data_IF_711030385371
#
_entry.id   IF_711030385371
#
_cell.length_a   1.000
_cell.length_b   1.000
_cell.length_c   1.000
_cell.angle_alpha   90.00
_cell.angle_beta   90.00
_cell.angle_gamma   90.00
#
_symmetry.space_group_name_H-M   'P 1'
#
loop_
_entity.id
_entity.type
_entity.pdbx_description
1 polymer ?
#
# COMPACT_ATOMS: atom_id res chain seq x y z
N UNK A 1 47.92 4.46 -10.85
CA UNK A 1 47.50 2.50 -11.19
C UNK A 1 45.87 2.99 -12.03
N UNK A 2 45.89 3.55 -13.58
CA UNK A 2 45.08 3.70 -14.45
C UNK A 2 44.38 2.10 -15.36
N UNK A 3 43.16 1.53 -15.52
CA UNK A 3 42.93 0.83 -16.39
C UNK A 3 42.99 1.04 -17.72
N UNK A 4 43.51 -0.35 -18.17
CA UNK A 4 43.50 -0.17 -19.74
C UNK A 4 41.92 -0.02 -20.36
N UNK A 5 42.51 1.15 -21.67
CA UNK A 5 40.74 1.53 -22.33
C UNK A 5 40.81 0.41 -23.87
N UNK A 6 39.85 -0.45 -23.57
CA UNK A 6 39.36 -1.24 -24.52
C UNK A 6 39.00 -0.51 -25.98
N UNK A 7 40.42 -0.31 -26.68
CA UNK A 7 39.62 0.16 -28.39
C UNK A 7 39.09 -0.54 -29.27
N UNK A 8 37.68 -0.56 -29.15
CA UNK A 8 37.15 -1.33 -29.94
C UNK A 8 37.56 -0.94 -31.68
N UNK A 9 37.86 -1.89 -32.31
CA UNK A 9 38.43 -1.48 -33.98
C UNK A 9 36.99 -1.10 -34.84
N UNK A 10 37.22 0.05 -35.53
CA UNK A 10 36.66 0.43 -36.11
C UNK A 10 36.20 -0.16 -37.39
N UNK A 11 35.29 -0.91 -38.29
CA UNK A 11 35.08 -1.39 -39.43
C UNK A 11 35.03 -0.11 -40.28
N UNK A 12 36.46 -0.11 -40.99
CA UNK A 12 35.98 1.13 -42.20
C UNK A 12 35.83 0.91 -43.45
N UNK A 13 34.10 0.97 -43.49
CA UNK A 13 33.75 1.27 -44.96
C UNK A 13 34.24 2.17 -46.32
N UNK A 14 34.50 1.48 -46.77
CA UNK A 14 35.47 2.17 -48.04
C UNK A 14 34.40 3.53 -49.21
N UNK A 15 34.35 4.54 -48.84
CA UNK A 15 33.80 5.62 -49.60
C UNK A 15 32.74 6.88 -49.56
N UNK A 16 32.89 7.00 -48.10
CA UNK A 16 32.85 8.82 -47.41
C UNK A 16 34.26 9.71 -46.73
N UNK A 17 34.49 10.05 -47.96
CA UNK A 17 35.83 11.25 -47.48
C UNK A 17 34.91 12.12 -46.79
N UNK A 18 35.01 12.37 -45.61
CA UNK A 18 34.68 14.10 -45.52
C UNK A 18 33.45 14.48 -44.47
N UNK A 19 32.77 13.51 -43.33
CA UNK A 19 31.95 13.72 -42.21
C UNK A 19 32.32 13.54 -41.33
N UNK A 20 33.05 14.10 -40.82
CA UNK A 20 33.43 14.22 -38.89
C UNK A 20 32.27 14.03 -38.12
N UNK A 21 31.94 12.94 -37.53
CA UNK A 21 30.89 12.22 -36.95
C UNK A 21 30.67 13.32 -35.34
N UNK A 22 30.67 14.64 -35.64
CA UNK A 22 30.13 15.31 -34.56
C UNK A 22 29.73 14.29 -33.48
N UNK A 23 29.98 13.72 -32.26
CA UNK A 23 29.50 13.39 -30.81
C UNK A 23 28.26 14.70 -30.70
N UNK A 24 27.18 14.68 -31.26
CA UNK A 24 26.12 15.17 -31.38
C UNK A 24 25.44 14.32 -29.51
N UNK A 25 25.73 15.04 -28.50
CA UNK A 25 24.35 14.05 -27.45
C UNK A 25 23.39 14.41 -27.88
N UNK A 26 22.72 13.74 -28.79
CA UNK A 26 21.65 14.02 -28.88
C UNK A 26 20.58 13.71 -27.82
N UNK A 27 19.91 14.13 -26.63
CA UNK A 27 19.07 13.59 -26.26
C UNK A 27 17.81 14.30 -27.44
N UNK A 28 17.70 13.26 -28.39
CA UNK A 28 16.59 13.17 -28.77
C UNK A 28 15.35 13.30 -27.88
N UNK A 29 14.84 14.80 -27.46
CA UNK A 29 13.52 15.02 -26.81
C UNK A 29 12.58 14.35 -27.92
N UNK A 30 12.24 13.05 -28.18
CA UNK A 30 11.31 12.48 -29.02
C UNK A 30 10.00 13.17 -28.35
N UNK A 31 8.88 13.90 -29.64
CA UNK A 31 7.23 14.11 -29.39
C UNK A 31 6.75 12.65 -28.32
N UNK A 32 7.24 11.73 -28.69
CA UNK A 32 6.70 10.68 -27.56
C UNK A 32 7.00 9.93 -26.48
N UNK A 33 7.73 10.56 -26.36
CA UNK A 33 8.52 10.29 -24.42
C UNK A 33 7.44 9.98 -23.46
N UNK A 34 7.08 9.36 -23.57
CA UNK A 34 5.84 8.44 -22.34
C UNK A 34 5.90 9.44 -21.54
N UNK A 35 4.70 9.81 -21.26
CA UNK A 35 4.58 10.94 -19.68
C UNK A 35 5.23 9.80 -18.58
N UNK A 36 6.12 10.29 -17.80
CA UNK A 36 6.32 9.23 -16.44
C UNK A 36 5.23 9.17 -15.45
N UNK A 37 4.11 7.73 -14.92
CA UNK A 37 3.37 7.59 -15.06
C UNK A 37 3.14 7.85 -13.49
N UNK A 38 4.43 7.29 -12.78
CA UNK A 38 5.01 7.09 -11.50
C UNK A 38 6.19 8.07 -11.21
N UNK A 39 6.24 9.01 -10.16
CA UNK A 39 7.78 8.50 -9.71
C UNK A 39 8.21 7.77 -8.68
N UNK A 40 9.39 7.02 -9.33
CA UNK A 40 9.72 6.19 -8.44
C UNK A 40 10.31 6.13 -7.27
N UNK A 41 10.97 7.50 -6.99
CA UNK A 41 12.26 8.03 -6.15
C UNK A 41 11.01 8.09 -5.05
N UNK A 42 9.61 8.54 -5.21
CA UNK A 42 8.82 9.30 -3.89
C UNK A 42 7.72 7.95 -3.98
N UNK A 43 7.57 7.28 -4.80
CA UNK A 43 6.36 6.44 -4.45
C UNK A 43 6.67 5.07 -3.32
N UNK A 44 7.95 4.75 -2.97
CA UNK A 44 8.09 3.55 -1.32
C UNK A 44 7.87 4.73 -0.45
N UNK A 45 7.78 5.80 -0.40
CA UNK A 45 7.75 6.79 0.88
C UNK A 45 5.88 6.70 1.19
N UNK A 46 5.51 6.88 -0.44
CA UNK A 46 4.05 7.11 -0.47
C UNK A 46 3.34 5.74 0.41
N UNK A 47 3.65 4.61 -0.33
CA UNK A 47 3.50 3.14 0.29
C UNK A 47 3.74 3.34 1.78
N UNK A 48 4.92 3.77 2.13
CA UNK A 48 5.17 3.84 3.48
C UNK A 48 4.17 4.61 4.71
N UNK A 49 3.53 5.79 4.05
CA UNK A 49 3.20 6.50 4.57
C UNK A 49 1.62 6.38 4.87
N UNK A 50 0.71 5.62 3.67
CA UNK A 50 -0.17 4.79 3.47
C UNK A 50 -0.28 3.78 4.69
N UNK A 51 0.72 2.84 4.65
CA UNK A 51 0.58 1.27 5.81
C UNK A 51 0.69 1.86 7.22
N UNK A 52 1.15 3.34 7.30
CA UNK A 52 1.60 3.57 8.65
C UNK A 52 0.22 3.60 9.20
N UNK A 53 -0.12 4.74 8.59
CA UNK A 53 -1.45 5.87 8.78
C UNK A 53 -2.40 4.92 8.89
N UNK A 54 -2.87 3.38 7.73
CA UNK A 54 -3.76 2.74 7.95
C UNK A 54 -3.37 1.21 9.30
N UNK A 55 -2.16 1.56 9.47
CA UNK A 55 -1.65 0.52 10.58
C UNK A 55 -2.18 1.47 12.89
N UNK A 56 -2.24 2.72 12.41
CA UNK A 56 -2.46 3.29 13.52
C UNK A 56 -3.40 3.30 13.36
N UNK A 57 -4.05 3.72 12.44
CA UNK A 57 -5.31 3.43 12.37
C UNK A 57 -6.73 2.57 13.14
N UNK A 58 -6.06 1.44 12.90
CA UNK A 58 -6.49 -0.02 12.92
C UNK A 58 -6.05 -0.25 14.63
N UNK A 59 -4.93 0.25 14.87
CA UNK A 59 -4.41 0.08 16.43
C UNK A 59 -5.63 0.92 17.32
N UNK A 60 -5.99 2.41 17.08
CA UNK A 60 -6.60 3.37 17.41
C UNK A 60 -8.31 2.47 17.59
N UNK A 61 -8.42 1.78 16.35
CA UNK A 61 -9.92 1.27 16.61
C UNK A 61 -9.98 -0.40 17.84
N UNK A 62 -8.25 -1.11 17.37
CA UNK A 62 -8.49 -2.03 18.66
C UNK A 62 -8.48 -1.07 19.94
N UNK A 63 -8.10 -0.49 20.28
CA UNK A 63 -8.06 0.53 21.53
C UNK A 63 -9.37 0.52 22.16
N UNK A 64 -10.26 1.29 21.20
CA UNK A 64 -11.58 1.45 21.44
C UNK A 64 -11.93 0.21 21.82
N UNK A 65 -12.17 -1.04 21.34
CA UNK A 65 -12.60 -2.48 21.48
C UNK A 65 -12.40 -2.51 23.06
N UNK A 66 -10.57 -2.35 23.30
CA UNK A 66 -9.92 -2.51 24.24
C UNK A 66 -10.32 -2.13 25.74
N UNK A 67 -10.69 -0.71 25.34
CA UNK A 67 -10.20 -0.07 26.58
C UNK A 67 -12.10 1.19 26.95
N UNK A 68 -12.74 1.04 25.68
CA UNK A 68 -13.58 1.84 25.94
C UNK A 68 -14.57 1.15 25.64
N UNK A 69 -14.84 0.44 24.96
CA UNK A 69 -15.90 -0.62 24.61
C UNK A 69 -15.52 -1.83 25.68
N UNK A 70 -14.65 -2.44 26.44
CA UNK A 70 -14.28 -3.33 26.79
C UNK A 70 -14.57 -4.22 25.87
N UNK A 71 -13.57 -5.70 26.59
CA UNK A 71 -13.40 -6.92 25.13
C UNK A 71 -14.80 -7.60 25.46
N UNK A 72 -15.55 -7.79 27.05
CA UNK A 72 -17.08 -8.41 26.70
C UNK A 72 -17.90 -7.47 26.04
N UNK A 73 -17.89 -6.23 26.17
CA UNK A 73 -18.90 -5.25 25.84
C UNK A 73 -18.65 -5.45 24.12
N UNK A 74 -17.42 -5.68 23.53
CA UNK A 74 -17.18 -5.85 21.97
C UNK A 74 -17.48 -7.59 21.65
N UNK A 75 -17.60 -8.26 22.59
CA UNK A 75 -18.06 -9.59 22.01
C UNK A 75 -19.65 -9.66 22.53
N UNK A 76 -20.32 -9.13 23.36
CA UNK A 76 -21.78 -8.39 23.29
C UNK A 76 -22.80 -8.19 21.70
N UNK A 77 -21.18 -7.09 21.52
CA UNK A 77 -22.10 -6.22 19.98
C UNK A 77 -22.25 -7.25 18.79
N UNK A 78 -21.65 -8.52 18.79
CA UNK A 78 -21.39 -9.18 17.96
C UNK A 78 -22.86 -9.78 17.82
N UNK A 79 -22.58 -10.27 18.97
CA UNK A 79 -24.25 -10.67 19.55
C UNK A 79 -25.15 -9.83 19.05
N UNK A 80 -25.31 -9.12 19.56
CA UNK A 80 -26.20 -7.91 18.49
C UNK A 80 -26.25 -7.70 17.18
N UNK A 81 -25.65 -7.87 16.31
CA UNK A 81 -25.11 -8.11 15.25
C UNK A 81 -26.26 -9.37 14.50
N UNK A 82 -26.24 -10.75 15.20
CA UNK A 82 -26.32 -11.76 15.11
C UNK A 82 -25.38 -12.69 14.55
N UNK A 83 -23.76 -11.94 14.99
CA UNK A 83 -22.89 -12.58 14.53
C UNK A 83 -22.58 -13.76 15.55
N UNK A 84 -21.59 -15.07 15.21
CA UNK A 84 -20.71 -15.57 16.23
C UNK A 84 -20.01 -14.45 17.40
N UNK A 85 -19.79 -14.78 18.06
CA UNK A 85 -19.47 -13.88 19.50
C UNK A 85 -17.80 -14.05 19.61
N UNK A 86 -17.46 -15.72 18.97
CA UNK A 86 -15.84 -15.85 19.04
C UNK A 86 -15.48 -14.71 17.62
N UNK A 87 -16.33 -14.52 17.24
CA UNK A 87 -15.48 -13.57 15.38
C UNK A 87 -14.80 -12.21 16.18
N UNK A 88 -15.53 -12.04 17.56
CA UNK A 88 -14.81 -10.70 17.83
C UNK A 88 -13.37 -11.02 18.42
N UNK A 89 -12.99 -11.79 18.85
CA UNK A 89 -11.81 -12.23 19.23
C UNK A 89 -10.77 -12.15 18.15
N UNK A 90 -11.53 -12.95 17.24
CA UNK A 90 -10.29 -12.94 15.79
C UNK A 90 -10.39 -11.79 14.94
N UNK A 91 -11.63 -10.48 15.04
CA UNK A 91 -11.72 -9.35 14.44
C UNK A 91 -10.34 -8.38 15.33
N UNK A 92 -10.51 -8.69 16.91
CA UNK A 92 -9.43 -7.73 17.23
C UNK A 92 -7.90 -8.64 17.08
N UNK A 93 -7.91 -9.38 17.04
CA UNK A 93 -6.82 -10.53 16.50
C UNK A 93 -6.13 -9.81 15.41
N UNK A 94 -6.75 -9.77 14.19
CA UNK A 94 -6.81 -9.37 12.88
C UNK A 94 -6.02 -7.98 12.51
N UNK A 95 -6.66 -7.13 13.62
CA UNK A 95 -6.70 -5.43 13.43
C UNK A 95 -5.40 -5.65 15.00
N UNK A 96 -4.71 -6.33 15.52
CA UNK A 96 -3.44 -5.94 16.37
C UNK A 96 -2.37 -6.81 15.12
N UNK A 97 -2.62 -7.59 15.08
CA UNK A 97 -1.37 -8.07 14.10
C UNK A 97 -1.40 -7.35 12.68
N UNK A 98 -2.26 -7.44 12.06
CA UNK A 98 -1.84 -6.82 10.79
C UNK A 98 -1.93 -5.15 10.89
N UNK A 99 -2.46 -4.36 12.00
CA UNK A 99 -2.10 -3.14 12.20
C UNK A 99 -0.06 -3.03 12.68
N UNK A 100 0.07 -4.05 13.04
CA UNK A 100 1.42 -4.08 13.42
C UNK A 100 2.37 -4.49 12.28
N UNK A 101 2.14 -5.66 11.33
CA UNK A 101 2.91 -5.52 10.33
C UNK A 101 2.47 -4.48 8.97
N UNK A 102 1.47 -3.93 9.28
CA UNK A 102 1.59 -2.69 8.17
C UNK A 102 2.79 -1.71 8.62
N UNK A 103 2.78 -1.41 9.76
CA UNK A 103 3.48 -0.51 10.66
C UNK A 103 5.06 -1.05 10.52
N UNK A 104 4.97 -1.96 10.88
CA UNK A 104 7.22 -2.45 10.73
C UNK A 104 6.65 -2.64 9.27
N UNK A 105 5.61 -2.99 7.82
CA UNK A 105 6.28 -3.01 6.67
C UNK A 105 6.49 -4.47 6.62
N UNK A 106 6.21 -5.67 7.30
CA UNK A 106 6.05 -6.70 6.82
C UNK A 106 5.27 -7.43 6.72
N UNK A 107 5.57 -7.61 5.05
CA UNK A 107 4.51 -8.72 4.48
C UNK A 107 3.15 -7.58 4.27
N UNK A 108 3.44 -6.63 4.17
CA UNK A 108 2.25 -5.36 4.15
C UNK A 108 1.25 -5.86 3.21
N UNK A 109 1.48 -5.92 2.13
CA UNK A 109 0.53 -7.05 0.91
C UNK A 109 -0.20 -8.15 1.42
N UNK A 110 -0.10 -8.64 1.83
CA UNK A 110 -0.74 -9.94 2.78
C UNK A 110 -1.29 -9.60 4.34
N UNK A 111 -0.78 -8.29 4.81
CA UNK A 111 -1.84 -8.03 6.26
C UNK A 111 -3.04 -7.09 5.61
N UNK A 112 -2.51 -6.40 4.52
CA UNK A 112 -3.83 -5.87 4.03
C UNK A 112 -4.98 -6.76 3.60
N UNK A 113 -5.28 -7.85 2.90
CA UNK A 113 -5.94 -8.48 2.38
C UNK A 113 -6.83 -8.87 3.48
N UNK A 114 -6.64 -9.76 4.98
CA UNK A 114 -7.13 -9.74 5.90
C UNK A 114 -7.81 -8.64 6.52
N UNK A 115 -7.56 -7.42 6.67
CA UNK A 115 -7.90 -6.15 7.04
C UNK A 115 -8.88 -5.81 6.12
N UNK A 116 -8.60 -5.81 4.84
CA UNK A 116 -10.05 -5.22 3.82
C UNK A 116 -11.23 -6.41 4.00
N UNK A 117 -10.66 -7.54 4.22
CA UNK A 117 -12.21 -8.28 4.30
C UNK A 117 -13.06 -7.99 5.60
N UNK A 118 -12.38 -7.31 6.84
CA UNK A 118 -12.61 -6.68 7.47
C UNK A 118 -13.21 -5.85 7.57
N UNK A 119 -12.97 -4.81 6.57
CA UNK A 119 -13.79 -3.74 6.05
C UNK A 119 -14.87 -3.99 5.25
N UNK A 120 -14.86 -4.96 4.30
CA UNK A 120 -16.32 -5.42 3.91
C UNK A 120 -16.79 -6.14 4.84
N UNK A 121 -16.80 -6.68 5.63
CA UNK A 121 -17.42 -6.99 7.10
C UNK A 121 -18.30 -6.34 7.79
N UNK A 122 -17.30 -5.11 8.21
CA UNK A 122 -17.84 -3.61 8.69
C UNK A 122 -19.01 -3.41 8.00
N UNK A 123 -18.81 -3.08 6.75
CA UNK A 123 -19.43 -2.15 6.21
C UNK A 123 -21.15 -2.73 5.72
N UNK A 124 -20.75 -4.48 5.60
CA UNK A 124 -22.42 -5.17 5.49
C UNK A 124 -22.67 -5.45 6.37
N UNK A 125 -22.00 -5.30 7.96
CA UNK A 125 -22.94 -6.12 9.21
C UNK A 125 -22.97 -4.60 10.15
N UNK A 126 -22.32 -3.61 9.87
CA UNK A 126 -22.12 -2.63 10.57
C UNK A 126 -22.98 -0.84 10.00
N UNK A 127 -22.49 -0.82 8.88
CA UNK A 127 -23.05 0.60 8.46
C UNK A 127 -23.32 0.68 7.08
N UNK A 128 -23.61 -0.59 6.06
CA UNK A 128 -24.26 -0.60 5.10
C UNK A 128 -25.75 -0.46 4.88
N UNK A 129 -26.42 -0.73 6.57
CA UNK A 129 -28.15 -0.09 7.28
C UNK A 129 -28.32 1.55 6.89
N UNK A 130 -27.07 2.08 7.39
CA UNK A 130 -27.15 3.66 7.82
C UNK A 130 -26.57 4.61 6.12
N UNK A 131 -26.91 3.95 5.16
CA UNK A 131 -26.51 4.75 4.16
C UNK A 131 -24.83 5.45 3.79
N UNK A 132 -24.84 5.85 2.87
CA UNK A 132 -23.48 6.49 2.33
C UNK A 132 -22.58 7.37 3.34
N UNK A 133 -23.26 8.89 3.39
CA UNK A 133 -22.51 9.20 4.15
C UNK A 133 -22.41 8.84 5.99
N UNK A 134 -20.88 9.25 6.44
CA UNK A 134 -20.45 8.78 7.12
C UNK A 134 -20.65 9.70 8.43
N UNK A 135 -21.42 10.72 8.36
CA UNK A 135 -22.20 11.38 9.14
C UNK A 135 -23.89 11.05 9.54
N UNK A 136 -24.09 10.33 9.02
CA UNK A 136 -25.69 9.40 9.09
C UNK A 136 -24.92 8.81 10.68
N UNK A 137 -27.18 8.99 10.89
CA UNK A 137 -27.12 8.22 12.30
C UNK A 137 -26.19 7.04 12.41
N UNK A 138 -25.56 6.42 12.85
CA UNK A 138 -24.90 5.35 13.34
C UNK A 138 -23.92 5.34 12.26
N UNK A 139 -23.76 6.11 11.70
CA UNK A 139 -22.20 6.15 10.88
C UNK A 139 -22.76 6.00 9.37
N UNK A 140 -22.28 6.17 8.70
CA UNK A 140 -22.87 5.11 7.11
C UNK A 140 -21.25 4.83 6.25
N UNK A 141 -21.32 4.16 5.58
CA UNK A 141 -20.52 2.76 5.27
C UNK A 141 -19.27 3.67 4.30
N UNK A 142 -19.11 4.83 4.04
CA UNK A 142 -18.33 5.62 3.08
C UNK A 142 -16.94 5.90 3.64
N UNK A 143 -16.81 5.48 4.56
CA UNK A 143 -15.55 5.72 5.30
C UNK A 143 -14.82 4.44 5.35
N UNK A 144 -15.67 3.22 6.08
CA UNK A 144 -15.03 2.33 6.14
C UNK A 144 -14.63 1.47 4.36
N UNK A 145 -15.42 2.14 3.29
CA UNK A 145 -15.40 2.02 1.90
C UNK A 145 -14.12 2.44 1.83
N UNK A 146 -13.65 3.53 1.45
CA UNK A 146 -12.30 4.54 1.62
C UNK A 146 -11.24 3.32 2.49
N UNK A 147 -11.02 2.81 3.72
CA UNK A 147 -10.55 2.49 4.04
C UNK A 147 -10.33 1.22 3.53
N UNK A 148 -11.08 0.44 3.11
CA UNK A 148 -11.06 -1.23 1.92
C UNK A 148 -9.82 -0.76 0.74
N UNK A 149 -10.86 0.16 0.30
CA UNK A 149 -9.89 0.91 -1.16
C UNK A 149 -8.53 1.14 -0.97
N UNK A 150 -8.25 1.96 0.26
CA UNK A 150 -6.46 1.98 1.10
C UNK A 150 -5.79 1.07 1.32
N UNK A 151 -6.33 -0.24 1.68
CA UNK A 151 -5.88 -1.39 2.04
C UNK A 151 -5.58 -2.15 0.63
N UNK A 152 -6.59 -2.10 -0.19
CA UNK A 152 -6.24 -2.89 -1.40
C UNK A 152 -5.12 -2.18 -2.32
N UNK A 153 -4.96 -0.43 -2.48
CA UNK A 153 -3.71 0.32 -2.63
C UNK A 153 -2.54 -0.42 -1.87
N UNK A 154 -2.04 -0.54 -0.78
CA UNK A 154 -1.06 -1.09 -0.02
C UNK A 154 -1.21 -2.62 -0.79
N UNK A 155 -2.09 -3.28 -0.81
CA UNK A 155 -2.15 -4.78 -1.47
C UNK A 155 -1.14 -4.97 -2.97
N UNK A 156 -1.66 -3.45 -3.76
CA UNK A 156 -1.48 -3.72 -4.76
C UNK A 156 0.59 -2.63 -4.73
N UNK A 157 0.62 -1.14 -3.88
CA UNK A 157 1.97 -0.91 -4.32
C UNK A 157 3.13 -1.76 -3.85
N UNK A 158 2.98 -2.36 -2.23
CA UNK A 158 3.82 -3.60 -2.07
C UNK A 158 4.43 -2.74 -0.55
N UNK A 159 5.05 -3.10 -0.31
CA UNK A 159 6.31 -2.95 1.40
C UNK A 159 6.59 -1.74 1.55
N UNK A 160 6.65 -0.74 0.44
CA UNK A 160 7.10 0.39 0.59
C UNK A 160 8.83 0.90 1.17
N UNK A 161 9.29 1.91 1.56
CA UNK A 161 10.13 2.80 2.17
C UNK A 161 10.32 2.07 3.89
N UNK A 162 11.73 1.55 4.65
CA UNK A 162 11.67 1.39 5.75
C UNK A 162 10.76 -0.20 5.84
N UNK A 163 10.47 -0.86 5.05
CA UNK A 163 10.14 -2.23 5.48
C UNK A 163 11.39 -3.07 6.07
N UNK A 164 11.05 -3.78 7.16
CA UNK A 164 12.10 -4.70 8.10
C UNK A 164 12.37 -6.09 6.72
N UNK A 165 11.51 -6.36 5.51
CA UNK A 165 11.78 -7.03 4.46
C UNK A 165 13.10 -6.60 3.88
N UNK A 166 13.90 -7.58 3.66
CA UNK A 166 15.01 -6.41 2.14
C UNK A 166 14.78 -6.86 0.87
N UNK A 167 14.34 -5.94 0.09
CA UNK A 167 14.29 -5.83 -1.43
C UNK A 167 14.82 -7.14 -1.92
N UNK A 168 14.03 -7.65 -2.27
CA UNK A 168 13.91 -9.07 -3.24
C UNK A 168 15.29 -7.75 -4.41
N UNK A 169 16.46 -8.47 -4.48
CA UNK A 169 17.29 -8.12 -5.19
C UNK A 169 16.40 -8.98 -6.66
N UNK A 170 16.29 -8.08 -7.59
CA UNK A 170 15.98 -8.58 -8.88
C UNK A 170 17.72 -8.79 -9.66
#
# INVERSE_FOLDING_TARGET
MALPRIVGKSARLPGLTGLTVAQTNLTLDSPWTEPVMIDTKTAPYAALLLRVSLGILFLAHLSLKVFVFTVPGFVGFFGSLGLPPFLAYVTMAVELVGGLMLIAGFHARFAALPLAVLMLGTIVTVHGHNGWMFANKGGGWEFPAFWLVALLVVALLGDGAWSIRRPRTA
#
